data_IF_872979037584
#
_entry.id   IF_872979037584
#
_cell.length_a   1.000
_cell.length_b   1.000
_cell.length_c   1.000
_cell.angle_alpha   90.00
_cell.angle_beta   90.00
_cell.angle_gamma   90.00
#
_symmetry.space_group_name_H-M   'P 1'
#
loop_
_entity.id
_entity.type
_entity.pdbx_description
1 polymer ?
#
# COMPACT_ATOMS: atom_id res chain seq x y z
N UNK A 1 -7.33 10.22 12.55
CA UNK A 1 -7.51 8.80 12.72
C UNK A 1 -6.18 8.37 12.25
N UNK A 2 -6.15 7.02 13.08
CA UNK A 2 -5.01 6.46 13.56
C UNK A 2 -4.79 6.06 11.98
N UNK A 3 -3.32 6.35 11.51
CA UNK A 3 -2.87 6.12 10.26
C UNK A 3 -3.24 4.71 9.65
N UNK A 4 -3.51 3.93 8.68
CA UNK A 4 -3.24 3.09 8.40
C UNK A 4 -1.81 2.27 8.64
N UNK A 5 -1.60 1.05 9.09
CA UNK A 5 -0.96 0.35 9.54
C UNK A 5 -0.09 -0.52 8.84
N UNK A 6 -1.24 -0.69 7.54
CA UNK A 6 -0.92 -1.93 6.69
C UNK A 6 -1.39 -2.05 5.44
N UNK A 7 -0.59 -2.28 4.12
CA UNK A 7 -1.27 -2.59 2.84
C UNK A 7 -1.72 -4.24 2.68
N UNK A 8 -2.60 -4.03 2.05
CA UNK A 8 -3.29 -5.55 1.40
C UNK A 8 -4.04 -4.83 0.54
N UNK A 9 -3.63 -5.79 -0.99
CA UNK A 9 -4.85 -5.81 -2.35
C UNK A 9 -6.25 -6.40 -1.40
N UNK A 10 -7.27 -5.51 -2.21
CA UNK A 10 -8.54 -6.09 -1.88
C UNK A 10 -9.08 -6.49 -3.01
N UNK A 11 -8.70 -7.92 -2.56
CA UNK A 11 -9.30 -8.92 -3.77
C UNK A 11 -10.71 -8.80 -3.68
N UNK A 12 -11.85 -9.01 -2.89
CA UNK A 12 -12.96 -8.67 -3.29
C UNK A 12 -13.60 -7.50 -4.06
N UNK A 13 -13.00 -6.63 -4.09
CA UNK A 13 -13.48 -5.05 -5.18
C UNK A 13 -12.73 -5.34 -6.92
N UNK A 14 -11.33 -6.14 -6.82
CA UNK A 14 -10.65 -6.34 -7.75
C UNK A 14 -9.52 -7.48 -7.61
N UNK A 15 -9.93 -8.66 -8.16
CA UNK A 15 -8.86 -9.96 -8.09
C UNK A 15 -8.34 -9.92 -9.24
N UNK A 16 -8.34 -9.15 -10.46
CA UNK A 16 -7.29 -8.81 -10.85
C UNK A 16 -6.30 -8.02 -11.21
N UNK A 17 -6.95 -7.25 -10.81
CA UNK A 17 -5.99 -6.19 -9.91
C UNK A 17 -4.68 -7.00 -8.93
N UNK A 18 -5.46 -7.38 -7.70
CA UNK A 18 -4.78 -8.20 -6.41
C UNK A 18 -3.31 -9.03 -6.93
N UNK A 19 -4.04 -10.12 -7.97
CA UNK A 19 -3.45 -11.23 -8.88
C UNK A 19 -2.12 -10.78 -9.43
N UNK A 20 -2.34 -9.89 -9.96
CA UNK A 20 -1.26 -8.80 -11.16
C UNK A 20 -0.30 -8.91 -9.88
N UNK A 21 -0.58 -7.98 -8.81
CA UNK A 21 0.53 -7.18 -7.56
C UNK A 21 1.39 -7.95 -6.83
N UNK A 22 0.49 -9.10 -6.32
CA UNK A 22 1.48 -10.31 -6.30
C UNK A 22 2.45 -10.98 -6.78
N UNK A 23 1.83 -11.53 -8.35
CA UNK A 23 2.70 -11.34 -9.09
C UNK A 23 3.83 -10.97 -10.09
N UNK A 24 3.59 -9.30 -9.45
CA UNK A 24 4.56 -8.73 -9.62
C UNK A 24 5.80 -8.66 -8.73
N UNK A 25 5.36 -8.79 -7.37
CA UNK A 25 6.06 -8.59 -6.49
C UNK A 25 6.85 -10.11 -6.42
N UNK A 26 6.33 -11.50 -6.72
CA UNK A 26 7.29 -12.44 -6.99
C UNK A 26 8.30 -12.52 -8.07
N UNK A 27 8.34 -11.89 -9.07
CA UNK A 27 8.95 -11.45 -10.17
C UNK A 27 9.90 -10.36 -9.47
N UNK A 28 10.17 -9.83 -8.59
CA UNK A 28 11.19 -9.14 -7.86
C UNK A 28 10.87 -7.92 -8.46
N UNK A 29 9.57 -6.98 -8.08
CA UNK A 29 9.18 -5.69 -7.87
C UNK A 29 9.01 -5.43 -6.71
N UNK A 30 9.59 -4.32 -6.42
CA UNK A 30 9.37 -3.67 -5.15
C UNK A 30 8.25 -3.19 -4.92
N UNK A 31 7.06 -3.70 -3.47
CA UNK A 31 6.27 -2.79 -3.41
C UNK A 31 6.11 -2.28 -2.48
N UNK A 32 6.37 -0.70 -2.35
CA UNK A 32 6.28 0.28 -1.22
C UNK A 32 4.97 0.28 -0.25
N UNK A 33 4.62 0.88 0.78
CA UNK A 33 3.25 1.86 1.65
C UNK A 33 4.44 2.36 2.58
N UNK A 34 3.53 3.28 2.06
CA UNK A 34 3.62 4.39 3.46
C UNK A 34 2.86 5.56 4.02
N UNK A 35 2.59 5.67 5.22
CA UNK A 35 1.71 6.48 5.50
C UNK A 35 1.74 7.97 5.18
N UNK A 36 0.47 8.98 5.16
CA UNK A 36 0.45 10.20 4.75
C UNK A 36 0.05 10.98 6.20
N UNK A 37 1.03 11.84 6.48
CA UNK A 37 0.47 13.11 7.25
C UNK A 37 -0.21 13.97 6.67
N UNK A 38 -1.67 14.15 6.32
CA UNK A 38 -2.15 15.19 5.80
C UNK A 38 -2.37 16.63 7.15
N UNK A 39 -2.07 17.81 6.36
CA UNK A 39 -2.30 19.17 7.22
C UNK A 39 -2.72 20.29 5.92
N UNK A 40 -3.54 21.46 6.72
CA UNK A 40 -4.22 22.47 5.94
C UNK A 40 -3.53 22.40 4.59
N UNK A 41 -2.07 23.10 4.78
CA UNK A 41 -1.07 23.61 3.68
C UNK A 41 -0.01 22.33 3.36
N UNK A 42 0.12 20.82 3.95
CA UNK A 42 0.97 20.07 3.48
C UNK A 42 1.11 18.83 3.57
N UNK A 43 1.28 18.36 2.68
CA UNK A 43 1.43 16.28 2.61
C UNK A 43 2.73 15.71 2.55
N UNK A 44 3.09 14.92 3.47
CA UNK A 44 4.49 14.73 3.68
C UNK A 44 4.10 12.96 4.56
N UNK A 45 5.11 12.24 3.40
CA UNK A 45 5.45 10.81 3.44
C UNK A 45 5.61 10.58 4.92
N UNK A 46 5.16 10.03 5.97
CA UNK A 46 5.76 9.49 6.80
C UNK A 46 6.34 7.74 6.85
N UNK A 47 5.95 6.88 7.84
CA UNK A 47 6.62 6.10 7.89
C UNK A 47 6.26 5.19 7.18
N UNK A 48 7.06 4.05 6.26
CA UNK A 48 6.82 3.03 6.05
C UNK A 48 5.80 2.16 6.48
N UNK A 49 4.65 1.60 5.78
CA UNK A 49 3.78 1.03 6.40
C UNK A 49 4.07 -1.09 5.94
N UNK A 50 3.60 -1.82 6.27
CA UNK A 50 3.72 -2.95 6.45
C UNK A 50 2.52 -3.47 4.70
N UNK A 51 3.61 -3.97 4.08
CA UNK A 51 3.17 -4.38 2.95
C UNK A 51 2.70 -6.16 2.97
N UNK A 52 1.43 -6.63 2.62
CA UNK A 52 0.84 -7.89 2.74
C UNK A 52 -0.07 -8.84 1.31
N UNK A 53 0.85 -8.99 0.71
CA UNK A 53 0.66 -9.44 -0.91
C UNK A 53 0.19 -10.62 -0.43
#
# INVERSE_FOLDING_TARGET
MKGCDRLIPHFKMDEAFANVLVSAAECGVQVLAYDTVVKEDELTIDQAVLVSL
#
